data_IF_378160812847
#
_entry.id   IF_378160812847
#
_cell.length_a   1.000
_cell.length_b   1.000
_cell.length_c   1.000
_cell.angle_alpha   90.00
_cell.angle_beta   90.00
_cell.angle_gamma   90.00
#
_symmetry.space_group_name_H-M   'P 1'
#
loop_
_entity.id
_entity.type
_entity.pdbx_description
1 polymer ?
#
# COMPACT_ATOMS: atom_id res chain seq x y z
N UNK A 1 -26.47 -19.37 9.04
CA UNK A 1 -25.67 -18.31 8.33
C UNK A 1 -25.36 -18.39 6.64
N UNK A 2 -26.66 -18.94 5.97
CA UNK A 2 -27.56 -18.38 4.34
C UNK A 2 -27.88 -17.17 4.10
N UNK A 3 -28.19 -16.70 5.39
CA UNK A 3 -29.44 -15.41 4.83
C UNK A 3 -29.80 -14.38 4.45
N UNK A 4 -27.75 -14.11 4.47
CA UNK A 4 -27.94 -12.59 3.72
C UNK A 4 -26.78 -12.51 2.26
N UNK A 5 -26.56 -13.47 1.97
CA UNK A 5 -25.69 -13.74 0.54
C UNK A 5 -26.74 -14.25 -0.15
N UNK A 6 -27.89 -15.00 0.27
CA UNK A 6 -29.43 -15.04 -1.05
C UNK A 6 -30.47 -13.84 -1.02
N UNK A 7 -30.44 -13.11 0.12
CA UNK A 7 -31.29 -11.56 0.59
C UNK A 7 -30.96 -10.67 -0.91
N UNK A 8 -29.56 -10.85 -0.57
CA UNK A 8 -28.78 -9.30 -1.74
C UNK A 8 -28.88 -9.87 -2.97
N UNK A 9 -28.55 -11.23 -3.18
CA UNK A 9 -29.07 -11.94 -4.76
C UNK A 9 -29.92 -12.53 -5.57
N UNK A 10 -31.28 -11.90 -4.46
CA UNK A 10 -32.61 -11.80 -5.04
C UNK A 10 -32.97 -10.67 -4.85
N UNK A 11 -32.58 -9.43 -4.61
CA UNK A 11 -33.06 -8.26 -4.40
C UNK A 11 -33.17 -7.92 -6.05
N UNK A 12 -34.36 -6.97 -6.40
CA UNK A 12 -34.45 -6.40 -7.78
C UNK A 12 -34.17 -5.37 -8.06
N UNK A 13 -32.73 -4.61 -7.08
CA UNK A 13 -32.18 -3.47 -7.23
C UNK A 13 -30.76 -4.37 -7.82
N UNK A 14 -30.32 -5.29 -7.82
CA UNK A 14 -28.97 -5.38 -8.51
C UNK A 14 -29.46 -5.61 -10.27
N UNK A 15 -30.59 -5.71 -10.57
CA UNK A 15 -30.95 -5.79 -11.94
C UNK A 15 -30.95 -3.73 -12.42
N UNK A 16 -31.02 -2.86 -11.96
CA UNK A 16 -31.40 -1.98 -11.90
C UNK A 16 -30.41 -0.77 -12.23
N UNK A 17 -28.61 -1.01 -11.66
CA UNK A 17 -28.07 -0.62 -11.50
C UNK A 17 -27.97 0.19 -10.24
N UNK A 18 -26.53 0.04 -9.61
CA UNK A 18 -26.51 0.76 -8.34
C UNK A 18 -26.37 2.21 -7.86
N UNK A 19 -27.14 2.99 -9.06
CA UNK A 19 -27.39 4.48 -9.47
C UNK A 19 -27.98 5.12 -7.86
N UNK A 20 -28.89 4.00 -7.03
CA UNK A 20 -29.76 4.71 -5.79
C UNK A 20 -29.76 4.11 -4.55
N UNK A 21 -28.46 3.10 -4.41
CA UNK A 21 -27.71 2.64 -3.54
C UNK A 21 -26.81 3.79 -2.35
N UNK A 22 -27.45 3.99 -1.45
CA UNK A 22 -26.70 4.51 -0.55
C UNK A 22 -25.01 4.54 -0.38
N UNK A 23 -24.00 5.02 0.22
CA UNK A 23 -22.98 5.09 0.65
C UNK A 23 -21.97 3.75 1.18
N UNK A 24 -22.96 3.02 2.11
CA UNK A 24 -23.26 2.12 2.91
C UNK A 24 -23.39 0.66 2.30
N UNK A 25 -24.32 0.99 1.59
CA UNK A 25 -24.71 -0.72 0.52
C UNK A 25 -23.58 -0.55 -0.71
N UNK A 26 -23.52 0.48 -1.09
CA UNK A 26 -22.66 0.47 -2.20
C UNK A 26 -21.00 -0.45 -1.52
N UNK A 27 -20.41 -0.11 -0.38
CA UNK A 27 -19.82 -0.68 0.10
C UNK A 27 -19.64 -2.14 0.34
N UNK A 28 -20.83 -2.40 1.02
CA UNK A 28 -21.27 -3.84 1.26
C UNK A 28 -20.88 -4.79 -0.25
N UNK A 29 -22.20 -4.31 -1.26
CA UNK A 29 -21.86 -5.03 -2.40
C UNK A 29 -20.33 -5.19 -2.78
N UNK A 30 -19.51 -4.00 -2.39
CA UNK A 30 -18.49 -3.82 -3.21
C UNK A 30 -17.53 -5.13 -2.83
N UNK A 31 -17.92 -4.90 -0.93
CA UNK A 31 -16.99 -6.06 -0.78
C UNK A 31 -17.44 -7.37 -0.34
N UNK A 32 -18.73 -7.72 -0.44
CA UNK A 32 -19.40 -9.01 -1.20
C UNK A 32 -18.87 -9.19 -2.59
N UNK A 33 -18.67 -8.27 -3.64
CA UNK A 33 -18.25 -8.96 -4.87
C UNK A 33 -16.94 -9.16 -4.81
N UNK A 34 -15.76 -8.43 -4.03
CA UNK A 34 -14.06 -9.08 -3.81
C UNK A 34 -14.33 -10.32 -3.13
N UNK A 35 -15.27 -10.15 -2.34
CA UNK A 35 -14.84 -11.73 -1.28
C UNK A 35 -15.15 -13.09 -2.17
N UNK A 36 -16.87 -12.62 -2.91
CA UNK A 36 -16.86 -13.94 -3.94
C UNK A 36 -16.01 -14.18 -4.64
N UNK A 37 -14.94 -12.87 -5.39
CA UNK A 37 -14.42 -13.31 -6.21
C UNK A 37 -12.76 -14.09 -5.64
N UNK A 38 -12.81 -13.62 -4.72
CA UNK A 38 -11.69 -14.84 -3.99
C UNK A 38 -11.87 -16.31 -3.68
N UNK A 39 -13.33 -15.93 -3.19
CA UNK A 39 -13.90 -17.41 -2.89
C UNK A 39 -14.80 -18.56 -4.13
N UNK A 40 -14.58 -18.00 -5.25
CA UNK A 40 -15.26 -18.46 -6.53
C UNK A 40 -14.32 -19.26 -7.80
N UNK A 41 -13.39 -19.83 -8.15
CA UNK A 41 -12.68 -20.06 -9.22
C UNK A 41 -13.39 -20.29 -10.60
N UNK A 42 -14.76 -20.41 -10.16
CA UNK A 42 -15.77 -21.22 -11.43
C UNK A 42 -16.88 -20.25 -12.23
N UNK A 43 -16.67 -18.67 -11.67
CA UNK A 43 -17.46 -17.90 -12.77
C UNK A 43 -16.87 -16.37 -12.86
N UNK A 44 -15.95 -16.98 -13.17
CA UNK A 44 -15.01 -15.20 -13.82
C UNK A 44 -16.30 -14.43 -14.61
N UNK A 45 -16.53 -14.93 -15.66
CA UNK A 45 -17.45 -14.28 -16.15
C UNK A 45 -18.30 -13.52 -15.60
N UNK A 46 -19.41 -13.90 -14.56
CA UNK A 46 -20.22 -13.29 -14.08
C UNK A 46 -20.05 -12.57 -13.35
N UNK A 47 -18.65 -12.59 -11.92
CA UNK A 47 -18.05 -11.58 -11.54
C UNK A 47 -17.42 -10.34 -12.56
N UNK A 48 -16.60 -10.55 -13.26
CA UNK A 48 -16.61 -9.37 -14.57
C UNK A 48 -17.57 -8.23 -15.13
N UNK A 49 -18.67 -9.18 -15.62
CA UNK A 49 -19.97 -8.86 -15.49
C UNK A 49 -20.93 -7.57 -14.59
N UNK A 50 -20.50 -8.39 -13.55
CA UNK A 50 -21.59 -7.70 -12.27
C UNK A 50 -20.83 -6.38 -11.48
N UNK A 51 -19.37 -6.98 -11.45
CA UNK A 51 -18.52 -6.04 -10.51
C UNK A 51 -17.71 -5.16 -11.36
N UNK A 52 -17.77 -5.03 -12.21
CA UNK A 52 -16.90 -4.13 -13.55
C UNK A 52 -17.56 -2.62 -13.38
N UNK A 53 -18.88 -2.58 -13.06
CA UNK A 53 -19.08 -1.02 -12.62
C UNK A 53 -19.50 -0.64 -11.31
N UNK A 54 -18.72 -1.29 -10.47
CA UNK A 54 -18.76 -0.98 -9.00
C UNK A 54 -17.07 -0.17 -9.08
N UNK A 55 -16.81 1.20 -9.50
CA UNK A 55 -15.82 1.41 -8.51
C UNK A 55 -15.75 1.56 -7.54
N UNK A 56 -14.54 0.48 -6.62
CA UNK A 56 -14.53 1.06 -5.34
C UNK A 56 -13.98 2.71 -4.98
N UNK A 57 -15.27 3.74 -4.66
CA UNK A 57 -15.04 4.66 -4.07
C UNK A 57 -15.53 4.90 -2.52
N UNK A 58 -14.50 5.31 -1.46
CA UNK A 58 -14.51 5.68 -0.40
C UNK A 58 -15.17 6.74 -0.44
N UNK A 59 -16.91 6.73 0.00
CA UNK A 59 -17.48 7.93 0.05
C UNK A 59 -17.17 8.50 1.12
N UNK A 60 -17.12 9.71 1.43
CA UNK A 60 -16.27 10.51 2.34
C UNK A 60 -15.24 9.78 3.10
N UNK A 61 -15.51 9.61 4.51
CA UNK A 61 -13.79 9.06 5.24
C UNK A 61 -14.39 7.57 5.55
N UNK A 62 -15.19 7.27 4.77
CA UNK A 62 -15.71 5.56 5.16
C UNK A 62 -14.81 4.53 4.41
N UNK A 63 -13.98 3.37 5.12
CA UNK A 63 -13.57 2.65 4.47
C UNK A 63 -14.41 1.65 3.72
N UNK A 64 -13.23 1.15 2.79
CA UNK A 64 -14.28 -0.41 2.11
C UNK A 64 -13.17 -1.53 2.93
N UNK A 65 -14.53 -2.18 3.83
CA UNK A 65 -13.56 -3.13 4.97
C UNK A 65 -13.85 -4.53 3.90
N UNK A 66 -12.70 -5.02 3.33
CA UNK A 66 -12.49 -6.19 2.58
C UNK A 66 -12.20 -8.02 3.40
N UNK A 67 -11.55 -7.61 4.68
CA UNK A 67 -11.32 -8.57 5.60
C UNK A 67 -11.32 -8.09 6.95
N UNK A 68 -11.42 -8.57 7.70
CA UNK A 68 -11.95 -8.32 9.17
C UNK A 68 -10.46 -7.47 9.83
N UNK A 69 -10.93 -6.11 10.08
CA UNK A 69 -9.50 -4.61 10.60
C UNK A 69 -9.07 -4.77 9.52
N UNK A 70 -9.25 -5.45 8.20
CA UNK A 70 -8.56 -4.46 6.71
C UNK A 70 -9.30 -3.75 6.32
N UNK A 71 -8.70 -1.93 6.32
CA UNK A 71 -9.49 -1.02 5.99
C UNK A 71 -9.03 -0.37 4.69
N UNK A 72 -9.26 -0.48 3.47
CA UNK A 72 -8.77 0.38 2.61
C UNK A 72 -9.78 1.90 2.14
N UNK A 73 -9.43 2.23 1.29
CA UNK A 73 -9.49 3.44 0.96
C UNK A 73 -9.26 3.55 -0.29
N UNK A 74 -10.33 4.15 -1.41
CA UNK A 74 -10.17 4.39 -3.27
C UNK A 74 -10.95 5.65 -3.24
N UNK A 75 -9.99 6.00 -4.44
CA UNK A 75 -10.68 7.23 -5.51
C UNK A 75 -10.60 6.82 -6.95
N UNK A 76 -11.74 6.98 -7.74
CA UNK A 76 -11.27 6.43 -8.84
C UNK A 76 -10.65 4.70 -9.34
N UNK A 77 -11.27 3.85 -8.32
CA UNK A 77 -10.83 2.12 -8.36
C UNK A 77 -9.29 2.22 -7.88
N UNK A 78 -8.44 3.44 -7.23
CA UNK A 78 -6.77 3.13 -6.95
C UNK A 78 -7.21 3.72 -5.66
N UNK A 79 -6.13 2.94 -4.61
CA UNK A 79 -5.95 3.34 -3.43
C UNK A 79 -5.42 4.79 -2.90
N UNK A 80 -6.22 5.17 -2.97
CA UNK A 80 -6.27 6.67 -2.41
C UNK A 80 -7.06 7.27 -1.39
N UNK A 81 -6.17 8.21 -0.31
CA UNK A 81 -7.40 8.99 0.59
C UNK A 81 -6.69 10.41 1.03
N UNK A 82 -7.30 11.19 0.88
CA UNK A 82 -7.21 12.43 1.53
C UNK A 82 -6.79 13.06 2.79
N UNK A 83 -6.21 13.64 2.89
CA UNK A 83 -6.07 14.83 4.06
C UNK A 83 -4.60 14.24 4.58
N UNK A 84 -3.65 13.75 4.38
CA UNK A 84 -2.41 13.05 4.28
C UNK A 84 -3.21 12.07 5.56
N UNK A 85 -3.92 10.99 5.49
CA UNK A 85 -4.77 9.86 6.28
C UNK A 85 -4.28 8.61 5.57
N UNK A 86 -3.86 7.59 6.10
CA UNK A 86 -3.38 6.09 5.79
C UNK A 86 -4.58 5.80 4.81
N UNK A 87 -3.90 5.48 3.32
CA UNK A 87 -5.04 5.04 2.13
C UNK A 87 -5.07 3.24 2.99
N UNK A 88 -4.93 2.54 3.52
CA UNK A 88 -4.51 1.24 4.11
C UNK A 88 -4.35 0.98 5.48
N UNK A 89 -4.97 0.39 6.01
CA UNK A 89 -4.92 0.15 7.41
C UNK A 89 -4.68 -1.25 7.70
N UNK A 90 -3.94 -2.02 8.01
CA UNK A 90 -4.12 -3.80 8.33
C UNK A 90 -4.12 -4.24 9.58
N UNK A 91 -5.03 -5.71 9.80
CA UNK A 91 -5.07 -5.35 11.38
C UNK A 91 -4.05 -5.61 12.02
N UNK A 92 -2.72 -6.12 11.57
CA UNK A 92 -1.70 -5.77 12.92
C UNK A 92 -0.87 -4.09 13.13
N UNK A 93 -1.93 -3.15 12.95
CA UNK A 93 -1.78 -2.00 13.11
C UNK A 93 -0.73 -1.42 11.86
N UNK A 94 -0.40 -1.93 10.78
CA UNK A 94 0.18 -1.70 9.42
C UNK A 94 -0.45 -0.42 8.84
N UNK A 95 0.07 0.65 8.61
CA UNK A 95 -0.25 1.96 7.87
C UNK A 95 0.13 2.01 6.40
N UNK A 96 -0.71 2.80 5.30
CA UNK A 96 0.51 2.54 3.91
C UNK A 96 -0.41 3.91 3.64
N UNK A 97 0.40 4.80 2.68
CA UNK A 97 -0.44 5.72 2.18
C UNK A 97 0.10 5.64 0.68
N UNK A 98 -1.22 5.80 0.00
CA UNK A 98 -1.35 5.60 -1.10
C UNK A 98 -1.81 7.24 -2.08
N UNK A 99 -1.43 7.47 -3.01
CA UNK A 99 -1.70 8.26 -3.92
C UNK A 99 -2.02 8.13 -5.25
N UNK A 100 -3.31 7.65 -5.70
CA UNK A 100 -3.50 7.26 -6.87
C UNK A 100 -2.83 5.91 -7.48
N UNK A 101 -2.84 4.96 -6.76
CA UNK A 101 -2.83 3.59 -6.93
C UNK A 101 -1.03 3.23 -6.07
N UNK A 102 -0.36 4.38 -6.01
CA UNK A 102 1.09 4.07 -5.58
C UNK A 102 1.59 4.89 -4.77
N UNK A 103 2.71 3.99 -3.66
CA UNK A 103 3.08 4.57 -2.53
C UNK A 103 3.44 5.82 -2.92
N UNK A 104 2.72 7.00 -1.61
CA UNK A 104 3.11 7.87 -2.12
C UNK A 104 2.75 8.49 -0.98
N UNK A 105 3.74 9.64 0.08
CA UNK A 105 3.19 10.15 1.18
C UNK A 105 3.97 11.77 0.96
N UNK A 106 3.59 12.88 1.04
CA UNK A 106 4.14 13.81 0.81
C UNK A 106 4.69 14.63 1.88
N UNK A 107 5.15 15.71 2.26
CA UNK A 107 6.13 16.32 3.12
C UNK A 107 6.90 15.68 3.34
N UNK A 108 7.65 14.68 3.42
CA UNK A 108 8.47 13.37 3.47
C UNK A 108 8.41 12.78 4.57
N UNK A 109 6.80 12.11 4.42
CA UNK A 109 6.82 11.85 5.74
C UNK A 109 6.91 10.06 5.32
N UNK A 110 7.32 9.16 5.71
CA UNK A 110 6.78 7.96 5.30
C UNK A 110 5.59 7.02 4.82
N UNK A 111 5.46 6.44 4.04
CA UNK A 111 4.61 6.26 3.05
C UNK A 111 4.09 5.11 3.40
N UNK A 112 4.81 4.54 4.36
CA UNK A 112 4.53 2.96 4.97
C UNK A 112 5.16 2.69 6.52
N UNK A 113 4.11 2.41 7.48
CA UNK A 113 4.69 2.45 8.54
C UNK A 113 3.98 1.47 8.93
N UNK A 114 5.51 0.30 9.87
CA UNK A 114 4.77 -1.26 10.01
C UNK A 114 4.52 -1.16 11.63
N UNK A 115 3.56 -2.22 11.89
CA UNK A 115 3.21 -2.13 13.14
C UNK A 115 4.57 -2.28 14.60
N UNK A 116 5.82 -3.14 13.71
CA UNK A 116 6.80 -3.14 14.76
C UNK A 116 8.02 -1.95 14.65
N UNK A 117 7.10 -0.60 13.93
CA UNK A 117 7.85 0.60 13.98
C UNK A 117 8.75 0.73 12.47
N UNK A 118 8.74 -0.18 11.93
CA UNK A 118 9.32 0.17 10.89
C UNK A 118 9.16 1.05 9.74
N UNK A 119 9.79 2.22 9.12
CA UNK A 119 9.23 3.07 8.41
C UNK A 119 9.92 3.37 7.10
N UNK A 120 8.90 3.64 5.82
CA UNK A 120 9.56 3.61 4.53
C UNK A 120 8.88 4.52 3.93
N UNK A 121 10.49 5.24 2.85
CA UNK A 121 9.36 6.30 2.33
C UNK A 121 9.07 5.69 1.10
N UNK A 122 8.50 6.17 0.16
CA UNK A 122 8.33 6.33 -1.40
C UNK A 122 7.95 7.37 -2.04
N UNK A 123 8.13 7.52 -3.20
CA UNK A 123 8.04 9.10 -3.90
C UNK A 123 6.97 7.73 -5.26
N UNK A 124 6.22 7.83 -5.96
CA UNK A 124 4.97 7.50 -6.80
C UNK A 124 5.35 5.99 -7.11
N UNK A 125 5.26 5.06 -5.97
CA UNK A 125 6.00 4.12 -5.91
C UNK A 125 6.98 3.34 -5.81
N UNK A 126 8.68 4.18 -6.48
CA UNK A 126 9.30 4.01 -6.12
C UNK A 126 9.79 4.31 -4.27
N UNK A 127 10.72 3.14 -3.58
CA UNK A 127 11.64 3.60 -2.77
C UNK A 127 12.44 4.83 -2.81
N UNK A 128 12.31 6.22 -2.07
CA UNK A 128 12.93 7.10 -2.38
C UNK A 128 12.73 8.54 -1.23
N UNK A 129 13.72 8.95 -0.62
CA UNK A 129 13.65 9.62 0.13
C UNK A 129 14.80 10.87 -0.38
N UNK A 130 14.39 12.22 -0.20
CA UNK A 130 14.97 13.31 -0.19
C UNK A 130 16.12 13.66 0.60
N UNK A 131 17.06 14.57 0.45
CA UNK A 131 18.04 14.59 0.84
C UNK A 131 18.83 13.56 0.84
N UNK A 132 20.15 13.55 2.48
CA UNK A 132 21.09 13.15 2.53
C UNK A 132 20.36 11.77 4.15
N UNK A 133 19.15 11.33 4.23
CA UNK A 133 18.17 10.46 4.53
C UNK A 133 17.91 9.33 4.13
N UNK A 134 17.88 8.14 4.97
CA UNK A 134 17.42 6.63 4.69
C UNK A 134 15.88 6.78 4.64
N UNK A 135 15.58 6.13 3.15
CA UNK A 135 14.32 5.59 2.62
C UNK A 135 13.68 4.24 3.63
N UNK A 136 14.88 4.21 3.86
CA UNK A 136 14.32 3.32 5.06
C UNK A 136 14.77 2.70 6.27
N UNK A 137 13.94 2.78 7.56
CA UNK A 137 14.32 2.66 9.09
C UNK A 137 13.76 1.45 9.34
N UNK A 138 14.37 0.10 9.87
CA UNK A 138 13.84 -0.84 10.39
C UNK A 138 13.84 -0.68 11.90
N UNK A 139 13.03 -1.38 12.42
CA UNK A 139 12.35 -1.17 13.87
C UNK A 139 13.70 -1.64 14.83
N UNK A 140 14.73 -2.53 13.97
CA UNK A 140 16.14 -2.84 14.57
C UNK A 140 17.13 -1.84 14.89
N UNK A 141 16.86 -0.17 14.11
CA UNK A 141 17.78 0.74 13.70
C UNK A 141 18.55 0.57 12.24
N UNK A 142 18.18 -0.75 11.58
CA UNK A 142 19.31 -0.80 10.10
C UNK A 142 18.24 0.02 9.51
N UNK A 143 19.48 0.81 8.44
CA UNK A 143 19.10 1.88 7.52
C UNK A 143 19.56 1.49 6.49
N UNK A 144 18.86 2.08 5.58
CA UNK A 144 18.86 1.77 3.86
C UNK A 144 18.07 3.21 3.37
N UNK A 145 19.56 3.64 2.84
CA UNK A 145 19.81 4.90 1.41
C UNK A 145 18.81 4.17 -0.03
N UNK A 146 18.07 4.60 -0.99
CA UNK A 146 17.48 4.89 -1.64
C UNK A 146 17.09 6.14 -2.62
N UNK A 147 17.26 5.55 -3.96
CA UNK A 147 17.21 6.73 -4.80
C UNK A 147 16.57 6.00 -6.09
N UNK A 148 15.33 6.56 -6.16
CA UNK A 148 14.41 5.85 -6.91
C UNK A 148 14.47 4.57 -7.57
N UNK A 149 14.01 3.89 -6.27
CA UNK A 149 13.96 2.63 -6.02
C UNK A 149 15.73 1.96 -6.40
N UNK A 150 16.57 2.34 -6.12
CA UNK A 150 17.48 1.88 -6.28
C UNK A 150 18.38 2.01 -5.17
N UNK A 151 19.05 1.31 -4.38
CA UNK A 151 19.75 1.37 -2.92
C UNK A 151 20.88 2.53 -3.91
N UNK A 152 21.48 4.06 -3.26
CA UNK A 152 22.33 4.61 -3.29
C UNK A 152 22.26 5.79 -2.59
N UNK A 153 23.79 6.10 -2.19
CA UNK A 153 23.84 7.12 -1.55
C UNK A 153 25.25 7.99 -2.21
N UNK A 154 25.03 9.44 -2.15
CA UNK A 154 26.26 9.92 -3.34
C UNK A 154 27.23 10.41 -1.73
N UNK A 155 28.37 10.75 -2.12
CA UNK A 155 29.68 11.75 -1.37
C UNK A 155 30.21 10.00 -0.42
N UNK A 156 30.25 9.16 -1.14
CA UNK A 156 31.16 8.12 -0.88
C UNK A 156 30.59 7.44 0.84
N UNK A 157 29.25 7.52 0.89
CA UNK A 157 28.81 6.96 2.16
C UNK A 157 28.15 5.73 2.05
N UNK A 158 28.00 5.06 2.85
CA UNK A 158 27.45 3.88 2.78
C UNK A 158 25.78 3.87 2.80
N UNK A 159 25.32 3.60 1.75
CA UNK A 159 23.86 3.51 1.07
C UNK A 159 23.27 2.29 2.20
N UNK A 160 23.84 0.91 2.95
CA UNK A 160 23.23 0.42 3.87
C UNK A 160 24.14 0.72 5.20
N UNK A 161 23.47 0.70 6.31
CA UNK A 161 23.98 0.48 7.49
C UNK A 161 23.23 -0.56 8.24
N UNK A 162 23.82 -1.39 8.64
CA UNK A 162 23.02 -2.07 9.52
C UNK A 162 23.25 -2.27 11.12
N UNK A 163 21.77 -2.83 12.05
CA UNK A 163 22.00 -2.35 13.70
C UNK A 163 23.29 -2.97 14.39
N UNK A 164 24.49 -3.44 13.72
CA UNK A 164 25.39 -4.40 14.53
C UNK A 164 26.53 -3.36 13.79
N UNK A 165 26.14 -2.54 12.91
CA UNK A 165 27.21 -1.74 12.38
C UNK A 165 27.71 -2.01 10.92
N UNK A 166 27.93 -3.00 10.83
CA UNK A 166 28.52 -3.45 9.27
C UNK A 166 27.72 -2.50 8.07
N UNK A 167 28.47 -2.12 7.40
CA UNK A 167 28.26 -0.95 6.24
C UNK A 167 28.50 -1.19 5.06
N UNK A 168 27.55 -1.28 3.94
CA UNK A 168 28.18 -1.52 2.43
C UNK A 168 27.14 -0.41 1.43
N UNK A 169 28.32 0.14 0.87
CA UNK A 169 28.70 1.12 -0.13
C UNK A 169 27.58 0.70 -1.81
N UNK A 170 26.39 1.76 -1.82
CA UNK A 170 25.87 1.05 -2.99
C UNK A 170 25.79 2.78 -3.91
N UNK A 171 25.93 2.74 -5.15
CA UNK A 171 25.88 3.40 -5.96
C UNK A 171 24.86 3.25 -7.75
N UNK A 172 23.37 3.06 -7.36
CA UNK A 172 22.57 3.43 -8.54
C UNK A 172 22.54 1.66 -8.62
N UNK A 173 22.48 0.91 -7.09
CA UNK A 173 22.19 -0.48 -6.70
C UNK A 173 22.96 -1.43 -7.20
N UNK A 174 24.29 -0.59 -7.74
CA UNK A 174 25.30 -1.80 -7.53
C UNK A 174 26.84 -1.43 -6.19
N UNK A 175 26.97 -2.21 -5.91
CA UNK A 175 28.05 -2.17 -5.24
C UNK A 175 29.18 -1.25 -5.49
N UNK A 176 29.71 -0.25 -4.80
CA UNK A 176 30.46 0.69 -5.39
C UNK A 176 31.54 1.49 -4.14
N UNK A 177 32.41 1.69 -4.09
CA UNK A 177 33.20 2.76 -3.48
C UNK A 177 33.90 3.44 -4.04
N UNK A 178 34.42 4.48 -3.66
CA UNK A 178 36.15 5.45 -4.07
C UNK A 178 37.19 4.62 -3.60
N UNK A 179 38.21 5.18 -4.57
CA UNK A 179 39.38 4.55 -4.26
C UNK A 179 40.02 3.15 -4.30
N UNK A 180 38.90 2.11 -4.11
CA UNK A 180 39.26 0.57 -4.48
C UNK A 180 38.95 0.62 -3.22
N UNK A 181 38.32 1.19 -2.03
CA UNK A 181 38.11 0.44 -0.65
C UNK A 181 37.10 -0.51 -0.92
N UNK A 182 37.34 -1.51 0.01
CA UNK A 182 36.40 -2.97 0.23
C UNK A 182 34.60 -1.85 0.37
N UNK A 183 33.58 -2.52 0.07
CA UNK A 183 32.37 -1.81 -0.56
C UNK A 183 31.46 -2.10 0.71
N UNK A 184 32.33 -3.24 1.59
CA UNK A 184 31.48 -3.69 2.53
C UNK A 184 32.35 -3.61 3.70
N UNK A 185 32.11 -3.10 5.03
CA UNK A 185 32.87 -3.29 6.29
C UNK A 185 32.00 -3.97 7.53
N UNK A 186 32.69 -4.87 8.20
CA UNK A 186 32.03 -5.05 9.51
C UNK A 186 31.87 -4.20 10.88
N UNK A 187 31.23 -4.04 11.38
CA UNK A 187 31.02 -3.89 12.56
C UNK A 187 31.34 -4.32 13.91
#
# INVERSE_FOLDING_TARGET
MSTILEIELQSPLLHHGLVHLYPREISRVYGACVALRETIEGDREWLDSNCRHVSPHSHGDVPIETWPGLQRWYRDGELHRDGDLPAMIKPDGTQRWYKYGKWHRDNDLPAEIWADGTQKWYKYGECHRVGDLPAVIQANGTQYWYRDGKQHRDGDLPAVIYADGTQFWYLHGKPHRDGDLPTETSG
#
